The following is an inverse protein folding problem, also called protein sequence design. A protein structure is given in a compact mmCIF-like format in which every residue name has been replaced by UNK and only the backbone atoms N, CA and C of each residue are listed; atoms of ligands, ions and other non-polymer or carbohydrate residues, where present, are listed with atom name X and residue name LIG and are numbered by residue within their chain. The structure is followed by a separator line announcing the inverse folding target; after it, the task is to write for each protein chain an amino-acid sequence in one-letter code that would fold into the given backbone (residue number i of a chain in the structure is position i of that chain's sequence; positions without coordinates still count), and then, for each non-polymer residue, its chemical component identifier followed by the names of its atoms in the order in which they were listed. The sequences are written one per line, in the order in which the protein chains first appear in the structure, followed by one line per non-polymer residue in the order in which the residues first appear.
data_IF_557630811117
#
_entry.id   IF_557630811117
#
_cell.length_a   1.000
_cell.length_b   1.000
_cell.length_c   1.000
_cell.angle_alpha   90.00
_cell.angle_beta   90.00
_cell.angle_gamma   90.00
#
_symmetry.space_group_name_H-M   'P 1'
#
loop_
_entity.id
_entity.type
_entity.pdbx_description
1 polymer ?
#
# COMPACT_ATOMS: atom_id res chain seq x y z
N UNK A 1 -5.10 -9.66 11.99
CA UNK A 1 -3.90 -9.93 11.90
C UNK A 1 -3.11 -11.22 11.00
N UNK A 2 -2.70 -10.78 9.44
CA UNK A 2 -2.67 -12.12 9.22
C UNK A 2 -1.41 -12.79 9.36
N UNK A 3 -0.31 -11.43 9.83
CA UNK A 3 0.89 -12.21 10.05
C UNK A 3 0.95 -12.54 11.66
N UNK A 4 -0.05 -12.06 12.49
CA UNK A 4 -0.55 -13.25 14.23
C UNK A 4 -0.70 -14.83 13.70
N UNK A 5 -1.76 -14.57 12.83
CA UNK A 5 -2.28 -15.57 12.47
C UNK A 5 -1.28 -16.76 12.32
N UNK A 6 -0.44 -16.51 10.79
CA UNK A 6 0.61 -17.20 10.48
C UNK A 6 2.05 -17.91 11.79
N UNK A 7 1.91 -16.90 12.14
CA UNK A 7 2.97 -16.90 13.80
C UNK A 7 2.31 -18.42 14.58
N UNK A 8 0.89 -17.95 14.94
CA UNK A 8 0.66 -19.54 15.66
C UNK A 8 0.40 -20.50 15.12
N UNK A 9 0.51 -20.42 13.84
CA UNK A 9 0.18 -21.95 12.92
C UNK A 9 1.69 -22.22 12.76
N UNK A 10 2.55 -21.30 12.69
CA UNK A 10 4.24 -22.11 12.37
C UNK A 10 4.45 -22.69 14.08
N UNK A 11 4.14 -21.27 15.28
CA UNK A 11 3.90 -21.68 16.46
C UNK A 11 3.93 -23.24 16.90
N UNK A 12 2.81 -24.07 16.41
CA UNK A 12 2.10 -24.95 16.73
C UNK A 12 2.71 -26.42 15.86
N UNK A 13 3.21 -26.22 14.49
CA UNK A 13 3.49 -26.94 13.85
C UNK A 13 4.89 -26.91 14.16
N UNK A 14 5.64 -26.04 14.36
CA UNK A 14 7.47 -26.09 14.93
C UNK A 14 7.54 -26.41 16.30
N UNK A 15 6.46 -26.51 17.03
CA UNK A 15 6.64 -26.65 18.78
C UNK A 15 7.50 -25.02 19.34
N UNK A 16 7.52 -24.22 18.51
CA UNK A 16 8.33 -23.32 18.79
C UNK A 16 7.82 -22.56 20.67
N UNK A 17 8.90 -22.16 21.08
CA UNK A 17 8.90 -21.82 22.49
C UNK A 17 8.03 -20.21 22.41
N UNK A 18 8.55 -19.39 21.09
CA UNK A 18 8.16 -18.23 21.15
C UNK A 18 8.51 -17.71 19.89
N UNK A 19 7.00 -16.70 19.16
CA UNK A 19 7.27 -16.48 17.76
C UNK A 19 7.05 -14.97 17.83
N UNK A 20 7.42 -14.00 16.90
CA UNK A 20 7.65 -12.80 17.23
C UNK A 20 6.96 -12.37 15.58
N UNK A 21 6.19 -11.77 15.71
CA UNK A 21 5.72 -10.62 14.52
C UNK A 21 6.04 -9.58 14.31
N UNK A 22 7.21 -9.41 13.40
CA UNK A 22 7.26 -7.49 12.91
C UNK A 22 7.11 -6.88 12.11
N UNK A 23 6.30 -6.14 12.01
CA UNK A 23 5.84 -5.19 10.99
C UNK A 23 6.77 -3.95 10.21
N UNK A 24 7.24 -4.92 9.25
CA UNK A 24 8.16 -3.65 8.12
C UNK A 24 7.92 -2.56 8.43
N UNK A 25 6.86 -2.24 7.64
CA UNK A 25 6.39 -1.15 7.82
C UNK A 25 6.02 0.32 8.49
N UNK A 26 6.43 -0.04 9.72
CA UNK A 26 7.14 0.40 10.99
C UNK A 26 8.38 1.76 10.56
N UNK A 27 9.25 0.71 10.24
CA UNK A 27 10.84 0.83 9.94
C UNK A 27 10.38 1.89 8.82
N UNK A 28 10.26 1.22 7.57
CA UNK A 28 9.92 2.09 6.22
C UNK A 28 9.43 3.77 6.74
N UNK A 29 8.70 4.10 7.06
CA UNK A 29 7.88 5.08 8.08
C UNK A 29 8.23 5.83 8.95
N UNK A 30 9.84 5.38 9.40
CA UNK A 30 10.65 5.98 10.35
C UNK A 30 11.95 6.30 9.69
N UNK A 31 11.87 6.01 8.19
CA UNK A 31 13.12 6.42 7.70
C UNK A 31 12.65 7.93 7.36
N UNK A 32 14.12 8.81 6.87
CA UNK A 32 14.27 10.30 5.66
C UNK A 32 13.25 10.14 5.07
N UNK A 33 12.32 10.55 4.34
CA UNK A 33 11.84 10.36 2.75
C UNK A 33 13.00 10.75 1.83
N UNK A 34 13.07 9.83 0.77
CA UNK A 34 13.27 10.36 -0.32
C UNK A 34 13.41 11.91 -1.11
N UNK A 35 14.67 11.84 -2.27
CA UNK A 35 13.76 13.14 -2.80
C UNK A 35 12.74 13.39 -3.69
N UNK A 36 12.00 12.01 -4.21
CA UNK A 36 11.01 11.52 -4.42
C UNK A 36 9.47 11.53 -4.17
N UNK A 37 9.71 11.60 -2.76
CA UNK A 37 8.76 11.37 -1.87
C UNK A 37 8.80 12.92 -0.84
N UNK A 38 9.67 13.28 -1.55
CA UNK A 38 9.34 14.93 -0.74
C UNK A 38 8.62 15.90 -1.90
N UNK A 39 8.87 15.39 -3.13
CA UNK A 39 8.29 15.72 -3.94
C UNK A 39 7.12 15.80 -4.61
N UNK A 40 6.65 14.41 -4.07
CA UNK A 40 5.51 13.74 -3.75
C UNK A 40 4.47 14.35 -2.92
N UNK A 41 5.04 14.40 -1.73
CA UNK A 41 4.07 15.03 -0.28
C UNK A 41 3.80 16.68 -0.68
N UNK A 42 4.71 17.28 -1.10
CA UNK A 42 5.11 18.62 -1.98
C UNK A 42 3.71 18.98 -2.62
N UNK A 43 3.64 18.14 -3.50
CA UNK A 43 2.71 18.14 -4.75
C UNK A 43 0.87 18.08 -4.25
N UNK A 44 1.20 17.02 -2.84
CA UNK A 44 -0.04 16.40 -2.58
C UNK A 44 -0.66 17.33 -1.32
N UNK A 45 -0.44 17.97 -1.19
CA UNK A 45 0.26 19.30 -0.02
C UNK A 45 -0.69 20.27 -1.01
N UNK A 46 -0.04 20.92 -1.88
CA UNK A 46 -1.03 21.54 -2.64
C UNK A 46 -2.01 21.27 -3.25
N UNK A 47 -1.94 20.42 -3.88
CA UNK A 47 -3.29 19.86 -5.05
C UNK A 47 -4.23 19.72 -3.53
N UNK A 48 -4.09 19.31 -1.90
CA UNK A 48 -5.05 19.13 -1.52
C UNK A 48 -5.42 20.42 -0.55
N UNK A 49 -4.88 21.28 -0.10
CA UNK A 49 -5.22 22.71 -0.21
C UNK A 49 -5.82 23.46 -1.06
N UNK A 50 -5.32 23.58 -2.64
CA UNK A 50 -6.25 23.84 -3.32
C UNK A 50 -7.89 23.57 -3.84
N UNK A 51 -7.89 22.11 -3.60
CA UNK A 51 -8.95 21.43 -3.88
C UNK A 51 -10.01 21.53 -2.56
N UNK A 52 -8.89 21.78 -1.21
CA UNK A 52 -10.26 22.11 -0.37
C UNK A 52 -10.71 23.72 0.11
N UNK A 53 -10.12 24.45 -1.02
CA UNK A 53 -10.47 25.58 -1.16
C UNK A 53 -11.47 25.74 -2.32
N UNK A 54 -11.49 24.86 -2.75
CA UNK A 54 -12.81 25.21 -3.95
C UNK A 54 -13.95 24.58 -3.39
N UNK A 55 -14.03 23.65 -2.46
CA UNK A 55 -14.97 23.17 -1.88
C UNK A 55 -14.97 21.38 -2.20
N UNK A 56 -13.82 21.20 -3.18
CA UNK A 56 -13.96 19.55 -3.37
C UNK A 56 -13.73 18.74 -2.22
N UNK A 57 -14.81 17.67 -2.29
CA UNK A 57 -14.52 16.56 -1.44
C UNK A 57 -13.72 14.91 -2.34
N UNK A 58 -12.34 14.61 -1.78
CA UNK A 58 -12.20 13.21 -2.20
C UNK A 58 -10.93 12.92 -1.71
N UNK A 59 -10.09 11.89 -2.14
CA UNK A 59 -8.67 11.81 -1.83
C UNK A 59 -7.54 12.03 -2.82
N UNK A 60 -6.60 12.90 -2.35
CA UNK A 60 -5.54 12.83 -3.31
C UNK A 60 -4.85 11.57 -3.20
N UNK A 61 -4.19 11.25 -4.63
CA UNK A 61 -3.26 10.11 -5.01
C UNK A 61 -3.28 10.32 -6.16
N UNK A 62 -2.34 9.13 -6.39
CA UNK A 62 -2.11 8.62 -7.79
C UNK A 62 -3.42 8.04 -8.42
N UNK A 63 -4.01 8.47 -9.71
CA UNK A 63 -4.85 7.79 -10.01
C UNK A 63 -4.36 6.87 -11.48
N UNK A 64 -4.75 5.40 -10.69
CA UNK A 64 -5.01 4.96 -12.34
C UNK A 64 -5.62 4.96 -13.18
N UNK A 65 -6.74 5.36 -13.17
CA UNK A 65 -7.69 5.42 -14.12
C UNK A 65 -6.65 6.89 -15.56
N UNK A 66 -5.87 7.58 -14.80
CA UNK A 66 -5.25 8.74 -15.62
C UNK A 66 -4.26 8.38 -15.56
N UNK A 67 -3.38 7.31 -15.85
CA UNK A 67 -1.92 6.95 -16.02
C UNK A 67 -0.82 7.51 -14.88
N UNK A 68 -1.83 7.06 -13.90
CA UNK A 68 -0.84 7.21 -12.26
C UNK A 68 -0.63 9.08 -12.19
N UNK A 69 -1.34 9.78 -12.81
CA UNK A 69 -1.00 11.13 -12.52
C UNK A 69 -1.71 11.47 -10.95
N UNK A 70 -1.15 12.67 -10.59
CA UNK A 70 -2.03 13.22 -8.97
C UNK A 70 -2.90 13.56 -9.38
N UNK A 71 -3.87 13.46 -8.41
CA UNK A 71 -5.58 13.92 -8.61
C UNK A 71 -6.17 13.90 -7.55
N UNK A 72 -7.76 14.65 -7.74
CA UNK A 72 -8.28 14.37 -7.11
C UNK A 72 -9.49 12.88 -7.04
N UNK A 73 -9.56 12.19 -6.51
CA UNK A 73 -10.17 11.13 -6.94
C UNK A 73 -11.21 11.54 -5.98
N UNK A 74 -12.62 10.63 -6.22
CA UNK A 74 -13.68 10.54 -6.02
C UNK A 74 -13.78 10.00 -4.88
N UNK A 75 -14.62 9.28 -3.61
CA UNK A 75 -14.62 8.48 -2.99
C UNK A 75 -15.16 7.51 -3.09
N UNK A 76 -16.75 7.73 -4.36
CA UNK A 76 -17.07 6.46 -4.53
C UNK A 76 -15.97 5.31 -5.99
N UNK A 77 -15.05 5.78 -5.96
CA UNK A 77 -14.16 4.94 -7.00
C UNK A 77 -13.53 4.41 -5.77
N UNK A 78 -12.98 4.69 -4.73
CA UNK A 78 -12.35 3.93 -3.77
C UNK A 78 -13.22 3.02 -2.81
N UNK A 79 -14.35 2.97 -2.94
CA UNK A 79 -15.38 2.87 -1.88
C UNK A 79 -15.62 0.94 -1.92
N UNK A 80 -15.09 0.43 -0.73
CA UNK A 80 -14.82 -1.10 -0.54
C UNK A 80 -13.71 -1.27 -0.84
N UNK A 81 -12.50 -0.50 -0.92
CA UNK A 81 -11.52 -1.29 -1.20
C UNK A 81 -10.80 -1.49 -2.86
N UNK A 82 -9.15 -1.27 -3.11
CA UNK A 82 -9.10 -2.14 -4.11
C UNK A 82 -8.76 -3.81 -4.03
N UNK A 83 -9.32 -4.44 -4.84
CA UNK A 83 -8.94 -6.05 -4.59
C UNK A 83 -7.34 -6.25 -5.16
N UNK A 84 -6.74 -7.24 -4.90
CA UNK A 84 -5.57 -7.73 -5.32
C UNK A 84 -5.60 -8.07 -6.75
N UNK A 85 -5.03 -8.13 -7.46
CA UNK A 85 -5.12 -8.26 -9.13
C UNK A 85 -3.71 -9.61 -9.11
N UNK A 86 -4.52 -10.51 -9.02
CA UNK A 86 -3.74 -11.60 -9.09
C UNK A 86 -2.73 -12.37 -10.50
N UNK A 87 -3.85 -11.86 -11.94
CA UNK A 87 -2.89 -11.85 -12.95
C UNK A 87 -2.10 -11.16 -13.80
N UNK A 88 -1.65 -9.67 -12.63
CA UNK A 88 -0.67 -8.90 -13.29
C UNK A 88 0.64 -9.84 -13.42
N UNK A 89 1.19 -9.59 -14.45
CA UNK A 89 2.81 -10.07 -14.92
C UNK A 89 3.67 -10.36 -14.02
N UNK A 90 4.08 -9.38 -13.41
CA UNK A 90 4.88 -9.49 -12.10
C UNK A 90 4.67 -10.56 -11.20
N UNK A 91 3.45 -10.51 -10.82
CA UNK A 91 2.76 -11.65 -9.61
C UNK A 91 3.18 -13.09 -10.22
N UNK A 92 2.79 -13.03 -11.26
CA UNK A 92 3.01 -14.79 -12.21
C UNK A 92 4.67 -15.18 -12.52
N UNK A 93 5.22 -13.82 -12.40
CA UNK A 93 6.75 -14.65 -12.42
C UNK A 93 7.02 -14.47 -10.92
N UNK A 94 6.72 -13.80 -10.42
CA UNK A 94 7.10 -13.90 -8.44
C UNK A 94 6.78 -15.79 -8.37
N UNK A 95 5.63 -15.70 -8.53
CA UNK A 95 5.16 -17.45 -8.54
C UNK A 95 5.77 -18.67 -9.22
N UNK A 96 6.69 -18.34 -10.44
CA UNK A 96 7.51 -19.11 -11.22
C UNK A 96 8.30 -18.85 -10.42
N UNK A 97 8.98 -18.04 -9.94
CA UNK A 97 10.34 -17.89 -9.23
C UNK A 97 10.71 -18.57 -8.02
N UNK A 98 9.00 -18.81 -7.11
CA UNK A 98 9.40 -19.49 -5.71
C UNK A 98 8.67 -20.86 -5.60
N UNK A 99 8.38 -20.99 -7.47
CA UNK A 99 7.83 -22.53 -7.41
C UNK A 99 6.19 -22.91 -7.43
N UNK A 100 5.48 -22.18 -7.08
CA UNK A 100 4.24 -22.24 -6.84
C UNK A 100 3.42 -22.29 -8.11
N UNK A 101 3.61 -22.36 -9.52
CA UNK A 101 3.39 -22.29 -10.67
C UNK A 101 3.93 -23.47 -11.43
#
# INVERSE_FOLDING_TARGET
NPGQWFAKQFAKELNAHKTLVQKSGYFGRSAPPNKKDLDLIKLSGKLGAETALNGESGVIGLDDDNNALLSLINFERIKGGKPFDHTVSWFNQLLMDIGQK
#
